data_IF_601072940603
#
_entry.id   IF_601072940603
#
_cell.length_a   1.000
_cell.length_b   1.000
_cell.length_c   1.000
_cell.angle_alpha   90.00
_cell.angle_beta   90.00
_cell.angle_gamma   90.00
#
_symmetry.space_group_name_H-M   'P 1'
#
loop_
_entity.id
_entity.type
_entity.pdbx_description
1 polymer ?
#
# COMPACT_ATOMS: atom_id res chain seq x y z
N UNK A 1 21.38 -9.74 22.61
CA UNK A 1 21.15 -9.98 21.08
C UNK A 1 19.75 -10.02 20.74
N UNK A 2 19.75 -8.68 19.90
CA UNK A 2 18.23 -8.41 19.67
C UNK A 2 17.25 -9.28 18.37
N UNK A 3 16.06 -9.19 19.13
CA UNK A 3 15.41 -10.07 17.95
C UNK A 3 15.20 -9.19 16.50
N UNK A 4 15.77 -10.27 15.72
CA UNK A 4 16.23 -10.16 14.76
C UNK A 4 14.64 -9.26 13.47
N UNK A 5 13.08 -9.46 14.78
CA UNK A 5 12.31 -8.88 13.81
C UNK A 5 11.73 -7.01 14.42
N UNK A 6 12.69 -7.03 15.35
CA UNK A 6 12.99 -5.55 16.10
C UNK A 6 13.51 -4.37 15.16
N UNK A 7 14.75 -4.76 14.13
CA UNK A 7 16.02 -4.21 13.80
C UNK A 7 14.97 -4.17 12.63
N UNK A 8 14.27 -4.72 11.96
CA UNK A 8 13.64 -5.13 10.86
C UNK A 8 12.64 -3.61 10.89
N UNK A 9 12.03 -3.49 11.63
CA UNK A 9 10.78 -1.88 12.30
C UNK A 9 11.40 -0.82 12.48
N UNK A 10 13.08 -1.12 13.13
CA UNK A 10 13.75 0.12 13.46
C UNK A 10 14.31 1.06 12.30
N UNK A 11 14.78 -0.14 11.11
CA UNK A 11 15.27 0.04 10.03
C UNK A 11 13.82 1.05 8.96
N UNK A 12 12.70 0.04 9.35
CA UNK A 12 11.78 0.34 8.57
C UNK A 12 11.37 1.89 9.11
N UNK A 13 11.35 2.63 10.17
CA UNK A 13 11.35 3.67 10.85
C UNK A 13 12.25 4.79 10.51
N UNK A 14 13.41 4.46 10.52
CA UNK A 14 14.41 5.07 10.14
C UNK A 14 14.72 5.78 9.09
N UNK A 15 14.35 4.85 7.63
CA UNK A 15 14.72 5.42 6.27
C UNK A 15 13.53 6.33 6.59
N UNK A 16 12.21 5.63 6.42
CA UNK A 16 11.10 6.94 6.79
C UNK A 16 11.71 8.45 7.24
N UNK A 17 12.17 8.70 8.07
CA UNK A 17 12.34 10.08 9.27
C UNK A 17 13.61 9.68 8.15
N UNK A 18 14.29 9.13 6.96
CA UNK A 18 16.08 10.01 6.74
C UNK A 18 15.11 10.45 4.80
N UNK A 19 13.91 10.04 4.57
CA UNK A 19 13.33 10.55 3.58
C UNK A 19 12.95 12.15 3.80
N UNK A 20 12.97 12.54 5.15
CA UNK A 20 12.36 14.07 5.29
C UNK A 20 13.28 14.22 6.11
N UNK A 21 14.51 14.02 7.26
CA UNK A 21 15.36 14.36 7.36
C UNK A 21 17.03 14.00 7.14
N UNK A 22 17.16 15.00 6.03
CA UNK A 22 18.55 14.83 5.74
C UNK A 22 19.84 14.88 6.65
N UNK A 23 20.18 15.35 8.00
CA UNK A 23 20.63 15.62 9.08
C UNK A 23 21.02 14.01 9.49
N UNK A 24 19.99 13.38 9.25
CA UNK A 24 19.46 12.23 9.85
C UNK A 24 19.87 11.14 9.05
N UNK A 25 19.77 11.58 7.77
CA UNK A 25 20.15 10.55 6.46
C UNK A 25 21.74 10.50 6.90
N UNK A 26 22.62 11.24 7.52
CA UNK A 26 24.19 11.46 7.16
C UNK A 26 24.37 10.67 8.41
N UNK A 27 23.94 10.27 9.24
CA UNK A 27 24.08 9.22 10.24
C UNK A 27 23.92 7.92 10.49
N UNK A 28 23.13 7.97 8.95
CA UNK A 28 22.55 6.20 9.03
C UNK A 28 23.79 5.12 8.23
N UNK A 29 23.75 4.56 8.79
CA UNK A 29 24.44 3.00 8.18
C UNK A 29 24.34 3.38 6.69
N UNK A 30 25.68 3.02 6.42
CA UNK A 30 25.75 3.15 4.81
C UNK A 30 24.96 2.45 3.88
N UNK A 31 24.09 1.40 4.53
CA UNK A 31 23.17 0.36 3.58
C UNK A 31 22.22 1.13 3.41
N UNK A 32 21.65 1.68 4.76
CA UNK A 32 20.33 2.16 4.88
C UNK A 32 20.15 3.66 4.02
N UNK A 33 21.18 4.54 4.22
CA UNK A 33 22.03 5.56 3.27
C UNK A 33 21.40 5.39 2.06
N UNK A 34 22.37 4.35 1.17
CA UNK A 34 22.26 4.45 0.26
C UNK A 34 20.75 3.47 -0.99
N UNK A 35 19.96 3.18 0.44
CA UNK A 35 18.73 2.86 -0.17
C UNK A 35 17.93 4.01 -0.13
N UNK A 36 17.94 5.10 0.70
CA UNK A 36 17.10 6.26 0.49
C UNK A 36 17.68 6.87 -0.66
N UNK A 37 18.69 7.24 -0.69
CA UNK A 37 19.10 7.70 -2.10
C UNK A 37 19.07 7.23 -2.99
N UNK A 38 19.10 5.77 -3.42
CA UNK A 38 18.65 5.08 -4.11
C UNK A 38 16.78 5.04 -4.38
N UNK A 39 16.10 5.21 -3.83
CA UNK A 39 14.49 5.34 -3.60
C UNK A 39 14.38 7.21 -4.18
N UNK A 40 15.43 8.15 -3.86
CA UNK A 40 15.03 9.99 -3.97
C UNK A 40 15.25 9.84 -5.58
N UNK A 41 16.42 9.44 -6.23
CA UNK A 41 17.11 9.82 -7.77
C UNK A 41 17.51 8.44 -8.52
N UNK A 42 17.35 7.26 -7.97
CA UNK A 42 17.87 6.13 -8.60
C UNK A 42 16.60 6.03 -9.72
N UNK A 43 17.15 5.06 -10.64
CA UNK A 43 16.01 4.82 -11.88
C UNK A 43 15.98 3.06 -12.08
N UNK A 44 16.70 2.29 -11.17
CA UNK A 44 16.30 0.80 -11.11
C UNK A 44 15.41 0.42 -9.50
N UNK A 45 14.70 -0.68 -9.85
CA UNK A 45 14.05 -1.11 -8.51
C UNK A 45 14.94 -1.60 -7.40
N UNK A 46 14.23 -0.78 -5.89
CA UNK A 46 14.93 -0.69 -4.96
C UNK A 46 14.43 -2.04 -4.35
N UNK A 47 15.58 -3.09 -4.20
CA UNK A 47 14.66 -3.80 -2.71
C UNK A 47 15.22 -3.11 -1.55
N UNK A 48 13.68 -3.67 -0.87
CA UNK A 48 13.34 -3.32 0.67
C UNK A 48 13.54 -4.36 1.54
N UNK A 49 13.33 -4.20 3.00
CA UNK A 49 13.29 -5.59 3.80
C UNK A 49 12.09 -6.23 4.21
N UNK A 50 10.97 -5.64 3.77
CA UNK A 50 9.41 -5.97 3.54
C UNK A 50 8.96 -5.46 2.79
N UNK A 51 8.47 -6.37 2.14
CA UNK A 51 7.25 -6.23 1.37
C UNK A 51 7.88 -6.62 -0.28
N UNK A 52 7.53 -5.77 -1.38
CA UNK A 52 8.05 -5.71 -2.96
C UNK A 52 9.28 -5.01 -3.01
N UNK A 53 9.62 -4.45 -4.54
CA UNK A 53 10.82 -4.39 -4.81
C UNK A 53 9.91 -2.26 -5.22
N UNK A 54 10.53 -1.65 -4.47
CA UNK A 54 9.91 -0.47 -4.74
C UNK A 54 10.56 0.10 -6.20
N UNK A 55 9.55 0.94 -7.18
CA UNK A 55 9.85 2.36 -8.03
C UNK A 55 10.45 3.50 -7.73
N UNK A 56 11.90 3.82 -7.35
CA UNK A 56 12.17 5.23 -7.07
C UNK A 56 11.18 6.40 -8.10
N UNK A 57 10.38 6.36 -9.38
CA UNK A 57 9.82 7.31 -9.32
C UNK A 57 8.82 7.71 -8.24
N UNK A 58 7.96 6.58 -7.70
CA UNK A 58 6.93 7.05 -7.40
C UNK A 58 7.29 7.73 -5.48
N UNK A 59 8.29 8.04 -5.75
CA UNK A 59 9.07 8.82 -4.49
C UNK A 59 9.33 10.85 -5.02
N UNK A 60 9.53 10.46 -6.59
CA UNK A 60 9.38 11.78 -6.83
C UNK A 60 8.47 12.70 -6.90
N UNK A 61 8.48 13.81 -6.10
CA UNK A 61 7.43 14.84 -5.69
C UNK A 61 6.49 15.56 -7.27
N UNK A 62 5.51 15.23 -7.42
CA UNK A 62 4.93 15.81 -8.79
C UNK A 62 3.94 16.89 -7.63
N UNK A 63 3.46 17.90 -9.18
CA UNK A 63 2.31 18.81 -8.51
C UNK A 63 3.36 19.98 -7.32
N UNK A 64 1.59 20.23 -6.53
CA UNK A 64 2.06 20.99 -5.69
C UNK A 64 3.29 20.26 -4.42
N UNK A 65 3.75 19.36 -4.12
CA UNK A 65 4.48 19.03 -3.40
C UNK A 65 6.13 19.07 -3.93
N UNK A 66 6.21 20.37 -5.38
CA UNK A 66 7.64 20.44 -5.90
C UNK A 66 7.91 21.91 -5.40
N UNK A 67 6.86 22.46 -4.53
CA UNK A 67 6.92 23.84 -4.52
C UNK A 67 8.46 24.11 -3.18
N UNK A 68 8.18 23.14 -2.50
CA UNK A 68 9.27 23.40 -1.65
C UNK A 68 10.16 21.56 -1.59
N UNK A 69 11.36 22.18 -0.63
CA UNK A 69 12.06 20.64 -0.56
C UNK A 69 11.35 19.96 0.72
N UNK A 70 10.93 21.03 1.56
CA UNK A 70 9.94 19.89 2.67
C UNK A 70 8.63 19.38 2.70
N UNK A 71 8.19 20.05 1.26
CA UNK A 71 6.99 19.23 0.73
C UNK A 71 7.38 17.90 -0.04
N UNK A 72 8.47 18.18 -0.79
CA UNK A 72 8.99 17.23 -1.70
C UNK A 72 9.59 16.06 -0.90
N UNK A 73 9.86 16.39 0.32
CA UNK A 73 10.76 15.75 1.51
C UNK A 73 9.39 14.62 2.05
N UNK A 74 8.29 15.75 2.99
CA UNK A 74 7.25 14.71 3.30
C UNK A 74 6.19 13.71 2.07
N UNK A 75 6.79 14.23 1.16
CA UNK A 75 5.55 13.03 -0.02
C UNK A 75 6.79 12.20 -0.31
N UNK A 76 8.24 11.82 -0.17
CA UNK A 76 8.81 10.69 0.02
C UNK A 76 8.45 10.09 0.94
N UNK A 77 8.75 10.88 2.16
CA UNK A 77 8.52 9.57 3.07
C UNK A 77 7.00 9.11 3.47
N UNK A 78 6.20 10.17 2.72
CA UNK A 78 4.50 9.62 2.60
C UNK A 78 4.44 8.15 1.96
N UNK A 79 4.86 8.52 0.63
CA UNK A 79 5.06 7.16 -0.27
C UNK A 79 5.61 6.01 0.39
N UNK A 80 6.78 6.24 1.28
CA UNK A 80 7.51 4.72 1.95
C UNK A 80 6.21 4.17 2.88
N UNK A 81 5.34 4.76 3.56
CA UNK A 81 4.37 4.42 4.36
C UNK A 81 3.24 3.83 3.70
N UNK A 82 3.03 4.24 2.59
CA UNK A 82 1.85 4.04 2.07
C UNK A 82 2.49 2.93 0.33
N UNK A 83 4.04 2.91 0.50
CA UNK A 83 4.36 1.58 -0.07
C UNK A 83 4.62 0.41 0.21
N UNK A 84 5.32 0.38 1.12
CA UNK A 84 5.84 -0.69 1.71
C UNK A 84 4.66 -1.35 2.19
N UNK A 85 4.36 -3.08 1.83
CA UNK A 85 3.53 -3.80 2.01
C UNK A 85 4.05 -4.52 3.40
N UNK A 86 3.17 -5.26 4.51
CA UNK A 86 3.86 -5.91 5.10
C UNK A 86 2.18 -7.16 4.65
N UNK A 87 3.07 -8.15 3.76
CA UNK A 87 1.79 -9.27 3.17
C UNK A 87 1.48 -9.91 4.12
N UNK A 88 0.34 -10.13 4.10
CA UNK A 88 -0.36 -11.08 4.90
C UNK A 88 -0.51 -12.68 4.54
N UNK A 89 0.47 -13.17 3.72
CA UNK A 89 0.74 -14.16 2.98
C UNK A 89 1.66 -14.91 3.40
N UNK A 90 2.91 -13.05 3.78
CA UNK A 90 3.88 -14.06 4.83
C UNK A 90 4.05 -14.10 6.30
N UNK A 91 4.34 -15.15 6.90
CA UNK A 91 4.13 -15.29 8.53
C UNK A 91 5.54 -14.13 9.33
N UNK A 92 6.79 -13.83 8.48
CA UNK A 92 7.65 -12.77 8.89
C UNK A 92 6.87 -11.31 8.89
N UNK A 93 6.21 -11.30 7.74
CA UNK A 93 5.79 -9.64 7.51
C UNK A 93 4.39 -9.60 8.12
N UNK A 94 3.36 -10.79 8.57
CA UNK A 94 2.27 -10.67 9.08
C UNK A 94 2.82 -10.37 10.55
N UNK A 95 4.08 -10.77 10.99
CA UNK A 95 4.58 -11.11 12.50
C UNK A 95 5.04 -9.17 12.98
N UNK A 96 5.73 -9.01 11.88
CA UNK A 96 6.65 -7.53 11.79
C UNK A 96 4.92 -6.36 12.00
N UNK A 97 4.07 -6.74 11.24
CA UNK A 97 3.10 -5.71 11.14
C UNK A 97 2.14 -6.08 12.50
N UNK A 98 1.97 -7.16 12.63
CA UNK A 98 1.06 -6.88 14.43
C UNK A 98 2.20 -6.15 15.44
N UNK A 99 3.69 -6.74 15.19
CA UNK A 99 3.85 -5.87 16.66
C UNK A 99 4.64 -4.43 16.35
N UNK A 100 3.89 -4.07 15.03
CA UNK A 100 4.36 -2.48 14.48
C UNK A 100 3.03 -1.93 15.33
N UNK A 101 2.07 -2.37 14.76
CA UNK A 101 0.37 -2.20 14.84
C UNK A 101 0.46 -1.86 16.10
N UNK A 102 0.57 -3.13 17.64
CA UNK A 102 0.48 -2.94 19.10
C UNK A 102 1.72 -1.95 19.40
N UNK A 103 2.61 -1.96 19.10
CA UNK A 103 3.43 -0.20 19.09
C UNK A 103 2.85 0.73 19.37
N UNK A 104 2.03 0.85 18.55
CA UNK A 104 1.02 1.93 18.22
C UNK A 104 0.21 2.31 19.01
N UNK A 105 -0.79 0.98 18.66
CA UNK A 105 -1.70 0.97 19.29
C UNK A 105 -1.80 1.22 21.14
N UNK A 106 -0.70 0.63 21.77
CA UNK A 106 -0.52 0.83 22.91
C UNK A 106 -0.02 2.36 23.45
N UNK A 107 0.77 2.66 22.72
CA UNK A 107 1.19 4.59 22.71
C UNK A 107 0.38 5.14 22.44
N UNK A 108 -0.21 6.36 23.78
CA UNK A 108 -1.26 7.05 23.18
C UNK A 108 -1.13 8.18 22.03
N UNK A 109 0.19 8.91 22.22
CA UNK A 109 1.04 9.73 21.33
C UNK A 109 0.72 8.86 20.15
N UNK A 110 1.54 7.59 19.67
CA UNK A 110 1.73 7.34 18.39
C UNK A 110 0.61 7.14 17.73
N UNK A 111 -0.72 6.62 18.20
CA UNK A 111 -2.23 6.22 18.55
C UNK A 111 -2.90 7.33 17.32
N UNK A 112 -2.49 8.67 19.01
CA UNK A 112 -3.70 9.35 18.34
C UNK A 112 -2.65 10.18 16.72
N UNK A 113 -1.59 10.44 16.65
CA UNK A 113 -1.45 11.19 15.43
C UNK A 113 -1.17 9.97 14.60
N UNK A 114 -1.19 8.65 14.67
CA UNK A 114 -1.59 8.05 13.85
C UNK A 114 -3.08 8.01 12.69
N UNK A 115 -3.59 8.50 14.10
CA UNK A 115 -5.25 8.72 13.73
C UNK A 115 -5.26 9.91 13.01
N UNK A 116 -4.56 11.06 13.13
CA UNK A 116 -4.66 12.26 12.89
C UNK A 116 -4.06 12.34 11.06
N UNK A 117 -3.24 11.60 10.92
CA UNK A 117 -2.43 10.87 9.83
C UNK A 117 -3.61 10.22 8.52
N UNK A 118 -4.56 9.41 9.74
CA UNK A 118 -5.36 8.16 8.58
C UNK A 118 -6.48 8.77 8.25
N UNK A 119 -7.61 8.65 9.35
CA UNK A 119 -8.88 9.12 9.06
C UNK A 119 -9.22 10.34 8.50
N UNK A 120 -8.55 11.92 8.06
CA UNK A 120 -9.06 12.40 7.11
C UNK A 120 -9.32 11.51 5.45
N UNK A 121 -8.59 11.07 5.56
CA UNK A 121 -8.39 10.11 4.65
C UNK A 121 -9.52 9.23 4.37
N UNK A 122 -10.12 8.27 5.66
CA UNK A 122 -11.45 7.69 5.49
C UNK A 122 -12.28 8.31 5.17
N UNK A 123 -12.54 9.56 5.74
CA UNK A 123 -14.00 10.32 5.60
C UNK A 123 -14.06 11.37 4.26
N UNK A 124 -12.63 11.90 3.72
CA UNK A 124 -12.90 12.60 2.36
C UNK A 124 -12.73 11.44 1.15
N UNK A 125 -12.27 10.56 1.08
CA UNK A 125 -11.90 9.76 -0.27
C UNK A 125 -12.57 8.13 0.29
N UNK A 126 -12.00 7.79 1.22
CA UNK A 126 -12.78 6.04 1.26
C UNK A 126 -11.64 5.74 2.48
N UNK A 127 -12.64 4.71 2.90
CA UNK A 127 -12.29 3.92 3.82
C UNK A 127 -11.06 2.57 3.27
N UNK A 128 -9.30 2.69 3.57
CA UNK A 128 -8.31 1.79 3.45
C UNK A 128 -8.81 0.44 3.18
N UNK A 129 -8.27 -0.32 2.04
CA UNK A 129 -8.18 -1.60 2.02
C UNK A 129 -7.47 -2.76 2.90
N UNK A 130 -6.42 -2.30 2.90
CA UNK A 130 -5.06 -2.75 3.59
C UNK A 130 -6.23 -2.48 5.00
N UNK A 131 -5.64 -3.61 5.93
CA UNK A 131 -5.73 -3.48 7.73
C UNK A 131 -5.01 -2.36 7.88
N UNK A 132 -5.51 -1.88 9.04
CA UNK A 132 -5.33 -0.32 9.78
C UNK A 132 -4.53 -0.95 11.10
N UNK A 133 -4.29 -0.46 11.71
CA UNK A 133 -3.20 -0.50 13.25
C UNK A 133 -4.92 -1.05 13.93
N UNK A 134 -5.86 -0.56 14.23
CA UNK A 134 -6.89 -1.01 15.79
C UNK A 134 -7.19 -2.46 14.82
N UNK A 135 -7.30 -2.93 13.70
CA UNK A 135 -6.98 -4.06 12.96
C UNK A 135 -6.52 -4.74 13.20
N UNK A 136 -5.18 -4.64 13.24
CA UNK A 136 -4.16 -5.98 13.44
C UNK A 136 -4.15 -5.65 15.23
N UNK A 137 -3.91 -5.01 15.83
CA UNK A 137 -3.65 -4.79 17.42
C UNK A 137 -4.45 -5.75 17.73
N UNK A 138 -6.03 -4.90 17.83
CA UNK A 138 -7.46 -5.56 18.49
C UNK A 138 -7.37 -7.35 17.85
N UNK A 139 -7.03 -7.93 16.58
CA UNK A 139 -7.04 -8.96 16.64
C UNK A 139 -6.12 -9.78 16.90
N UNK A 140 -4.74 -9.58 17.23
CA UNK A 140 -3.58 -10.01 18.16
C UNK A 140 -3.82 -10.54 19.10
N UNK A 141 -4.23 -9.18 20.21
CA UNK A 141 -4.42 -8.90 21.34
C UNK A 141 -5.49 -9.98 21.79
N UNK A 142 -6.75 -10.34 20.99
CA UNK A 142 -7.76 -10.64 21.51
C UNK A 142 -6.89 -12.74 21.19
N UNK A 143 -6.21 -12.76 20.17
CA UNK A 143 -5.80 -14.09 19.91
C UNK A 143 -4.49 -14.59 21.38
N UNK A 144 -3.44 -13.44 21.55
CA UNK A 144 -3.15 -13.66 22.39
C UNK A 144 -3.27 -14.29 24.17
N UNK A 145 -4.61 -13.12 23.95
CA UNK A 145 -5.44 -13.68 25.19
C UNK A 145 -5.91 -15.05 25.22
N UNK A 146 -6.77 -15.22 24.43
CA UNK A 146 -6.74 -16.32 24.21
C UNK A 146 -6.15 -17.84 24.86
N UNK A 147 -5.18 -17.56 23.92
CA UNK A 147 -4.12 -18.45 24.18
C UNK A 147 -2.49 -18.18 25.25
N UNK A 148 -3.56 -18.09 26.57
CA UNK A 148 -2.68 -17.82 27.78
C UNK A 148 -1.92 -16.27 27.95
N UNK A 149 -2.31 -15.54 27.28
CA UNK A 149 -1.82 -14.27 27.32
C UNK A 149 -0.49 -14.02 27.27
N UNK A 150 -0.04 -14.69 26.42
CA UNK A 150 1.92 -14.60 26.04
C UNK A 150 1.77 -13.30 25.71
N UNK A 151 2.82 -12.47 25.54
CA UNK A 151 2.79 -11.20 24.92
C UNK A 151 3.79 -11.18 23.61
N UNK A 152 4.38 -12.15 23.29
CA UNK A 152 5.26 -12.86 22.36
C UNK A 152 4.83 -13.53 21.53
N UNK A 153 4.69 -13.20 19.93
CA UNK A 153 4.13 -13.62 18.38
C UNK A 153 5.26 -14.78 18.48
N UNK A 154 4.68 -15.74 18.12
CA UNK A 154 5.51 -17.02 17.34
C UNK A 154 4.88 -17.79 16.53
N UNK A 155 5.95 -18.69 15.85
CA UNK A 155 4.74 -19.65 14.96
C UNK A 155 3.62 -19.85 14.62
N UNK A 156 3.50 -20.54 16.20
CA UNK A 156 1.61 -20.91 16.43
C UNK A 156 1.10 -19.80 15.99
N UNK A 157 0.99 -18.42 16.98
CA UNK A 157 -0.32 -17.86 16.65
C UNK A 157 -0.53 -16.84 15.86
N UNK A 158 1.16 -16.44 15.34
CA UNK A 158 0.95 -16.00 14.13
C UNK A 158 0.05 -16.56 12.81
N UNK A 159 0.11 -17.88 12.20
CA UNK A 159 -1.15 -18.65 11.63
C UNK A 159 -2.17 -18.38 12.00
N UNK A 160 -2.46 -18.40 13.16
CA UNK A 160 -3.99 -18.20 13.58
C UNK A 160 -4.36 -16.27 13.61
N UNK A 161 -3.70 -15.63 13.65
CA UNK A 161 -3.83 -14.44 13.50
C UNK A 161 -4.01 -13.96 12.08
N UNK A 162 -2.85 -14.57 11.33
CA UNK A 162 -3.04 -14.74 10.30
C UNK A 162 -4.48 -15.07 9.23
N UNK A 163 -4.85 -15.97 9.51
CA UNK A 163 -6.30 -16.28 9.22
C UNK A 163 -7.37 -15.89 10.00
N UNK A 164 -7.04 -15.10 11.09
CA UNK A 164 -8.11 -14.47 11.47
C UNK A 164 -8.21 -12.91 10.72
N UNK A 165 -7.31 -11.95 10.51
CA UNK A 165 -6.85 -11.38 9.71
C UNK A 165 -7.11 -11.21 8.25
N UNK A 166 -7.23 -12.75 7.18
CA UNK A 166 -7.44 -12.95 5.85
C UNK A 166 -8.98 -12.82 5.72
N UNK A 167 -9.75 -13.42 7.23
CA UNK A 167 -11.39 -13.35 6.89
C UNK A 167 -12.01 -11.70 7.11
N UNK A 168 -11.23 -11.01 8.31
CA UNK A 168 -11.50 -10.03 8.21
C UNK A 168 -11.22 -8.38 7.23
N UNK A 169 -10.51 -8.92 6.73
CA UNK A 169 -9.78 -7.94 5.62
C UNK A 169 -10.44 -7.80 4.40
N UNK A 170 -10.70 -6.89 3.72
CA UNK A 170 -11.37 -6.77 2.31
C UNK A 170 -10.39 -7.57 1.33
N UNK A 171 -10.39 -7.65 0.02
CA UNK A 171 -9.70 -7.53 -0.89
C UNK A 171 -9.49 -6.44 -1.35
N UNK A 172 -8.16 -6.18 -2.03
CA UNK A 172 -7.78 -5.34 -2.52
C UNK A 172 -8.01 -5.32 -3.90
N UNK A 173 -8.51 -4.15 -4.19
CA UNK A 173 -9.22 -3.67 -5.93
C UNK A 173 -8.23 -3.15 -6.65
N UNK A 174 -7.14 -2.65 -6.73
CA UNK A 174 -6.20 -2.35 -7.02
C UNK A 174 -4.76 -2.70 -6.76
N UNK A 175 -3.70 -2.88 -7.66
CA UNK A 175 -2.37 -3.44 -7.82
C UNK A 175 -1.86 -2.03 -7.71
N UNK A 176 -1.00 -1.43 -7.13
CA UNK A 176 0.11 -0.65 -6.96
C UNK A 176 1.72 -1.10 -6.67
N UNK A 177 1.75 -2.79 -6.86
CA UNK A 177 2.81 -3.48 -6.83
C UNK A 177 3.55 -3.84 -7.77
N UNK A 178 4.51 -4.19 -7.88
CA UNK A 178 5.06 -4.74 -8.99
C UNK A 178 5.19 -6.05 -8.69
N UNK A 179 4.02 -6.75 -9.44
CA UNK A 179 3.67 -8.31 -9.48
C UNK A 179 4.31 -8.99 -10.62
N UNK A 180 5.23 -9.77 -10.47
CA UNK A 180 5.38 -10.89 -11.91
C UNK A 180 4.22 -11.67 -12.62
N UNK A 181 3.85 -12.06 -13.90
CA UNK A 181 2.42 -12.04 -14.82
C UNK A 181 1.95 -13.16 -13.65
N UNK A 182 2.60 -14.32 -13.27
CA UNK A 182 1.84 -15.25 -11.97
C UNK A 182 1.35 -15.09 -11.12
N UNK A 183 2.09 -13.42 -10.41
CA UNK A 183 1.45 -13.59 -9.35
C UNK A 183 0.02 -12.56 -9.08
N UNK A 184 0.59 -11.72 -10.80
CA UNK A 184 -0.81 -10.76 -10.75
C UNK A 184 -2.03 -11.16 -11.11
N UNK A 185 -1.97 -12.56 -11.88
CA UNK A 185 -2.84 -13.27 -11.71
C UNK A 185 -4.31 -13.92 -10.45
N UNK A 186 -3.25 -13.83 -9.18
CA UNK A 186 -4.09 -13.31 -7.64
C UNK A 186 -3.48 -12.48 -7.07
N UNK A 187 -3.13 -11.42 -7.83
CA UNK A 187 -2.92 -9.92 -7.01
C UNK A 187 -3.18 -9.87 -5.57
N UNK A 188 -4.52 -10.36 -5.22
CA UNK A 188 -5.43 -9.84 -4.27
C UNK A 188 -4.54 -10.73 -3.16
N UNK A 189 -4.37 -12.00 -3.03
CA UNK A 189 -3.64 -12.82 -2.09
C UNK A 189 -2.29 -12.03 -2.09
N UNK A 190 -1.52 -11.56 -3.26
CA UNK A 190 -0.36 -10.97 -3.36
C UNK A 190 -0.14 -9.86 -2.56
N UNK A 191 -0.96 -9.25 -2.49
CA UNK A 191 -0.54 -7.69 -1.72
C UNK A 191 -1.45 -7.51 -0.22
N UNK A 192 -2.79 -8.57 -0.36
CA UNK A 192 -3.63 -8.25 0.84
C UNK A 192 -2.77 -8.07 2.07
N UNK A 193 -2.90 -7.24 2.77
CA UNK A 193 -1.77 -7.12 4.26
C UNK A 193 -1.86 -5.42 5.20
N UNK A 194 -0.81 -4.74 5.23
CA UNK A 194 -1.03 -3.82 6.24
C UNK A 194 0.21 -3.15 5.48
N UNK A 195 0.13 -1.68 5.46
CA UNK A 195 0.54 -0.37 4.94
C UNK A 195 0.23 0.21 6.36
N UNK A 196 1.14 1.48 6.80
CA UNK A 196 1.10 2.15 7.87
C UNK A 196 0.06 3.00 7.77
N UNK A 197 0.63 4.23 6.61
CA UNK A 197 -0.61 4.96 5.67
C UNK A 197 -1.21 4.41 4.23
N UNK A 198 -1.66 3.39 4.20
CA UNK A 198 -2.23 2.92 2.74
C UNK A 198 -3.02 4.05 2.06
N UNK A 199 -2.65 4.17 0.52
CA UNK A 199 -3.71 4.59 -0.24
C UNK A 199 -5.28 3.97 -0.41
N UNK A 200 -5.65 5.49 -0.30
CA UNK A 200 -7.13 4.93 -0.54
C UNK A 200 -8.02 4.95 -2.28
N UNK A 201 -8.81 3.99 -2.34
CA UNK A 201 -9.03 3.20 -3.17
C UNK A 201 -9.87 4.57 -4.19
N UNK A 202 -9.60 5.07 -5.24
CA UNK A 202 -10.39 6.45 -6.14
C UNK A 202 -11.43 5.44 -6.91
N UNK A 203 -12.66 5.51 -7.12
CA UNK A 203 -13.65 4.37 -8.06
C UNK A 203 -12.92 4.56 -9.34
N UNK A 204 -12.49 5.80 -9.63
CA UNK A 204 -11.50 6.09 -11.12
C UNK A 204 -10.66 4.68 -11.02
N UNK A 205 -9.60 4.25 -10.31
CA UNK A 205 -8.42 3.67 -10.06
C UNK A 205 -8.96 1.85 -10.35
N UNK A 206 -10.14 1.97 -9.45
CA UNK A 206 -10.93 0.33 -9.58
C UNK A 206 -11.22 0.41 -11.13
N UNK A 207 -11.93 1.85 -11.76
CA UNK A 207 -12.46 1.39 -13.26
C UNK A 207 -11.01 1.06 -14.17
N UNK A 208 -10.61 1.54 -13.85
CA UNK A 208 -8.82 1.83 -14.65
C UNK A 208 -8.19 -0.02 -14.47
N UNK A 209 -7.98 -0.33 -13.39
CA UNK A 209 -7.57 -1.78 -13.40
C UNK A 209 -8.53 -2.72 -13.77
N UNK A 210 -9.92 -2.47 -13.88
CA UNK A 210 -10.57 -3.11 -14.74
C UNK A 210 -10.70 -3.00 -16.27
N UNK A 211 -10.25 -2.22 -16.58
CA UNK A 211 -10.32 -1.43 -17.99
C UNK A 211 -8.91 -2.09 -18.76
N UNK A 212 -8.06 -2.52 -18.38
CA UNK A 212 -6.41 -2.90 -18.79
C UNK A 212 -6.41 -4.53 -19.02
N UNK A 213 -5.28 -4.37 -19.73
CA UNK A 213 -4.74 -5.74 -19.57
C UNK A 213 -4.81 -6.31 -17.59
N UNK A 214 -5.45 -7.18 -17.58
CA UNK A 214 -5.19 -8.58 -18.29
C UNK A 214 -6.69 -8.61 -18.84
N UNK A 215 -8.02 -7.97 -18.18
CA UNK A 215 -9.08 -7.74 -18.18
C UNK A 215 -9.58 -7.70 -19.38
N UNK A 216 -9.07 -6.46 -19.95
CA UNK A 216 -9.11 -6.05 -21.48
C UNK A 216 -8.04 -6.26 -22.14
N UNK A 217 -8.09 -7.62 -23.09
CA UNK A 217 -7.02 -8.14 -23.59
C UNK A 217 -6.06 -7.05 -24.39
N UNK A 218 -4.71 -7.18 -24.53
CA UNK A 218 -3.80 -5.68 -25.17
C UNK A 218 -3.82 -4.60 -24.99
N UNK A 219 -4.68 -4.48 -23.71
CA UNK A 219 -4.94 -2.46 -23.70
C UNK A 219 -3.88 -1.83 -22.34
N UNK A 220 -3.13 -1.94 -23.19
CA UNK A 220 -1.78 -1.53 -21.98
C UNK A 220 -2.25 -0.22 -20.56
N UNK A 221 -2.65 0.52 -21.59
CA UNK A 221 -3.51 2.24 -20.61
C UNK A 221 -4.97 1.99 -20.54
N UNK A 222 -5.23 2.67 -19.44
CA UNK A 222 -7.01 3.40 -19.62
C UNK A 222 -6.87 4.73 -20.49
N UNK A 223 -8.20 4.83 -20.99
CA UNK A 223 -8.13 6.38 -21.17
C UNK A 223 -9.15 6.99 -20.04
N UNK A 224 -9.22 8.19 -20.33
CA UNK A 224 -9.99 9.27 -19.00
C UNK A 224 -11.08 8.79 -19.37
N UNK A 225 -11.85 8.50 -20.77
CA UNK A 225 -13.35 8.29 -21.05
C UNK A 225 -13.95 6.74 -20.69
N UNK A 226 -12.73 5.91 -20.04
CA UNK A 226 -13.29 4.47 -19.59
C UNK A 226 -14.48 5.05 -18.53
N UNK A 227 -14.21 5.32 -17.17
CA UNK A 227 -14.71 5.43 -16.29
C UNK A 227 -16.16 6.35 -16.73
N UNK A 228 -16.35 7.43 -17.64
CA UNK A 228 -18.12 7.70 -18.58
C UNK A 228 -18.25 6.91 -19.12
N UNK A 229 -17.91 5.58 -19.30
CA UNK A 229 -18.06 4.46 -20.26
C UNK A 229 -18.97 3.32 -19.41
N UNK A 230 -17.72 3.04 -18.18
CA UNK A 230 -18.02 2.01 -17.51
C UNK A 230 -19.57 2.37 -16.36
N UNK A 231 -19.50 3.51 -15.95
CA UNK A 231 -20.32 4.17 -14.58
C UNK A 231 -21.59 4.05 -15.31
N UNK A 232 -22.27 2.98 -14.68
CA UNK A 232 -23.89 3.42 -15.30
C UNK A 232 -24.42 4.62 -15.02
N UNK A 233 -24.01 5.18 -13.95
CA UNK A 233 -25.07 7.17 -13.73
C UNK A 233 -24.23 8.15 -14.35
N UNK A 234 -23.20 7.78 -14.77
CA UNK A 234 -22.45 8.95 -15.59
C UNK A 234 -22.39 8.55 -16.99
N UNK A 235 -23.00 7.37 -17.63
CA UNK A 235 -22.56 7.07 -18.96
C UNK A 235 -23.21 8.11 -20.05
N UNK A 236 -22.68 8.55 -20.93
CA UNK A 236 -23.32 9.09 -21.76
C UNK A 236 -22.78 8.75 -23.66
N UNK A 237 -23.52 8.79 -24.21
CA UNK A 237 -23.84 8.56 -25.88
C UNK A 237 -22.50 9.21 -26.31
N UNK A 238 -22.18 10.90 -25.76
CA UNK A 238 -20.90 11.33 -26.46
C UNK A 238 -19.17 10.52 -25.86
N UNK A 239 -18.80 9.74 -24.56
CA UNK A 239 -18.31 9.05 -24.41
C UNK A 239 -17.46 7.88 -25.13
N UNK A 240 -19.34 7.09 -25.05
CA UNK A 240 -19.11 5.88 -25.80
C UNK A 240 -18.64 6.41 -27.15
N UNK A 241 -19.34 6.88 -28.00
CA UNK A 241 -18.91 7.42 -29.44
C UNK A 241 -17.27 7.71 -29.44
N UNK A 242 -17.01 8.36 -28.68
CA UNK A 242 -15.66 8.93 -28.40
C UNK A 242 -14.16 8.26 -28.25
N UNK A 243 -14.94 6.83 -27.35
CA UNK A 243 -14.11 5.71 -26.96
C UNK A 243 -14.04 4.61 -28.13
N UNK A 244 -14.83 4.11 -29.20
CA UNK A 244 -15.28 3.76 -30.00
C UNK A 244 -14.27 4.57 -31.00
N UNK A 245 -14.39 5.71 -31.36
CA UNK A 245 -13.12 6.24 -31.96
C UNK A 245 -11.59 6.06 -32.01
N UNK A 246 -11.34 6.31 -30.66
CA UNK A 246 -10.35 5.81 -30.00
C UNK A 246 -9.47 4.80 -30.42
N UNK A 247 -10.34 3.46 -29.60
CA UNK A 247 -10.21 1.82 -29.42
C UNK A 247 -10.94 0.84 -30.04
N UNK A 248 -11.60 1.58 -30.74
CA UNK A 248 -12.69 0.70 -31.72
C UNK A 248 -14.04 -0.39 -30.69
N UNK A 249 -14.96 -0.87 -31.53
CA UNK A 249 -16.35 -1.18 -30.89
C UNK A 249 -15.93 -2.36 -29.89
N UNK A 250 -15.22 -3.62 -30.08
CA UNK A 250 -14.54 -4.31 -28.90
C UNK A 250 -14.48 -3.77 -27.74
N UNK A 251 -13.06 -2.72 -28.09
CA UNK A 251 -12.71 -1.83 -26.64
C UNK A 251 -14.19 -1.83 -25.50
N UNK A 252 -15.29 -0.56 -26.44
CA UNK A 252 -16.26 0.19 -25.88
C UNK A 252 -17.12 -0.98 -25.23
N UNK A 253 -17.53 -2.12 -25.66
CA UNK A 253 -18.35 -3.51 -25.19
C UNK A 253 -17.17 -4.04 -23.92
N UNK A 254 -16.31 -4.07 -24.04
CA UNK A 254 -15.76 -4.25 -22.77
C UNK A 254 -15.42 -3.58 -21.64
N UNK A 255 -15.45 -2.65 -21.87
CA UNK A 255 -15.24 -1.35 -20.90
C UNK A 255 -16.70 -0.84 -20.35
N UNK A 256 -17.91 -1.25 -21.17
CA UNK A 256 -19.11 -1.08 -20.37
C UNK A 256 -19.69 -2.19 -19.57
N UNK A 257 -18.95 -3.69 -19.80
CA UNK A 257 -19.38 -4.74 -18.39
C UNK A 257 -17.79 -4.94 -17.32
N UNK A 258 -17.08 -3.61 -17.53
CA UNK A 258 -16.11 -3.48 -16.46
C UNK A 258 -16.75 -3.25 -15.28
N UNK A 259 -17.33 -3.63 -14.31
CA UNK A 259 -17.63 -2.96 -13.14
C UNK A 259 -16.32 -3.48 -12.25
#
# INVERSE_FOLDING_TARGET
SGDPGLQDLTDFAAIGLALQDASFLKMMPRKQAGMVQALKSGSSLVKVPIGFPLIPDRFRAGSFYTKSSLLADYFAARQWYALVDFRLKNDRETTLAVKFAMLIDDDLELSKLWSQLSEPYDVLVAKAEDGTVPVYAATAKEILRRQGGSSEINKRNVVVIRKALGAKLSDPKVNDQILLPSQYKNFKAEIKGFRLLPPRRLPSAVCFQNTVDPKIKDRMFPSGLDFLVACKTLRSPAAMRALKGQSGDAVVEAVIQAD
#
